data_IF_079035157822
#
_entry.id   IF_079035157822
#
_cell.length_a   1.000
_cell.length_b   1.000
_cell.length_c   1.000
_cell.angle_alpha   90.00
_cell.angle_beta   90.00
_cell.angle_gamma   90.00
#
_symmetry.space_group_name_H-M   'P 1'
#
loop_
_entity.id
_entity.type
_entity.pdbx_description
1 polymer ?
#
# COMPACT_ATOMS: atom_id res chain seq x y z
N UNK A 1 -17.43 13.40 -1.09
CA UNK A 1 -15.98 12.15 -1.00
C UNK A 1 -14.96 13.21 -1.55
N UNK A 2 -14.70 13.66 -0.23
CA UNK A 2 -13.01 14.52 -0.32
C UNK A 2 -12.27 13.97 -1.24
N UNK A 3 -12.15 14.36 -2.60
CA UNK A 3 -10.88 14.75 -3.20
C UNK A 3 -9.84 14.93 -2.00
N UNK A 4 -9.25 15.18 -1.20
CA UNK A 4 -8.39 15.63 -0.42
C UNK A 4 -7.05 15.35 -1.28
N UNK A 5 -6.29 15.79 -2.14
CA UNK A 5 -5.19 15.40 -2.62
C UNK A 5 -4.31 14.88 -1.87
N UNK A 6 -4.17 13.32 -2.20
CA UNK A 6 -3.28 12.72 -1.37
C UNK A 6 -1.90 13.17 -1.74
N UNK A 7 -1.25 13.66 -0.60
CA UNK A 7 0.16 14.22 -0.93
C UNK A 7 1.26 12.94 -1.47
N UNK A 8 1.80 13.46 -2.42
CA UNK A 8 1.97 12.07 -3.32
C UNK A 8 3.96 12.73 -3.49
N UNK A 9 4.36 13.61 -1.98
CA UNK A 9 5.83 14.10 -2.14
C UNK A 9 6.36 12.80 -1.24
N UNK A 10 5.67 12.05 -0.68
CA UNK A 10 5.96 10.91 0.39
C UNK A 10 6.60 9.80 -0.80
N UNK A 11 5.60 9.70 -2.04
CA UNK A 11 5.57 8.41 -2.59
C UNK A 11 7.10 8.05 -2.94
N UNK A 12 7.23 6.78 -3.18
CA UNK A 12 8.18 6.15 -3.86
C UNK A 12 8.14 5.74 -5.52
N UNK A 13 8.47 6.91 -6.15
CA UNK A 13 8.39 6.37 -7.85
C UNK A 13 9.80 5.97 -8.29
N UNK A 14 10.93 5.97 -7.89
CA UNK A 14 11.59 5.59 -8.55
C UNK A 14 11.65 3.63 -8.89
N UNK A 15 11.96 3.65 -9.96
CA UNK A 15 11.88 2.07 -10.15
C UNK A 15 10.57 1.29 -10.22
N UNK A 16 9.20 2.11 -10.19
CA UNK A 16 8.25 1.81 -10.50
C UNK A 16 7.73 1.93 -12.13
N UNK A 17 7.37 1.00 -12.48
CA UNK A 17 7.20 0.81 -14.00
C UNK A 17 5.59 0.19 -14.26
N UNK A 18 4.86 0.26 -15.10
CA UNK A 18 3.58 -0.05 -15.25
C UNK A 18 3.21 -1.74 -15.74
N UNK A 19 4.46 -2.88 -15.72
CA UNK A 19 4.03 -3.63 -15.79
C UNK A 19 4.33 -4.08 -13.73
N UNK A 20 5.14 -3.39 -13.21
CA UNK A 20 4.96 -3.66 -11.77
C UNK A 20 3.52 -2.95 -11.10
N UNK A 21 2.76 -1.80 -11.20
CA UNK A 21 1.60 -1.60 -11.46
C UNK A 21 0.87 -2.63 -11.64
N UNK A 22 0.52 -3.11 -12.80
CA UNK A 22 -0.44 -3.93 -13.04
C UNK A 22 -0.38 -5.83 -12.04
N UNK A 23 0.70 -5.74 -12.02
CA UNK A 23 0.96 -6.97 -10.86
C UNK A 23 0.42 -6.47 -9.89
N UNK A 24 0.67 -5.00 -9.26
CA UNK A 24 0.32 -4.92 -7.91
C UNK A 24 -0.88 -4.86 -7.92
N UNK A 25 -1.49 -4.50 -8.74
CA UNK A 25 -3.26 -4.00 -8.86
C UNK A 25 -3.62 -5.57 -8.54
N UNK A 26 -3.52 -6.42 -9.35
CA UNK A 26 -3.79 -7.81 -10.09
C UNK A 26 -3.95 -9.02 -8.12
N UNK A 27 -2.53 -8.94 -7.11
CA UNK A 27 -2.18 -9.20 -6.14
C UNK A 27 -3.63 -8.56 -5.15
N UNK A 28 -3.41 -7.09 -4.94
CA UNK A 28 -4.70 -6.27 -4.31
C UNK A 28 -5.71 -6.92 -4.57
N UNK A 29 -5.86 -7.35 -5.84
CA UNK A 29 -7.64 -7.11 -6.32
C UNK A 29 -7.68 -8.55 -5.42
N UNK A 30 -6.90 -10.07 -5.77
CA UNK A 30 -6.63 -10.80 -5.37
C UNK A 30 -6.93 -11.19 -3.77
N UNK A 31 -6.11 -10.19 -2.86
CA UNK A 31 -6.37 -10.15 -1.47
C UNK A 31 -7.70 -9.72 -1.21
N UNK A 32 -8.46 -8.84 -2.08
CA UNK A 32 -10.00 -8.10 -1.50
C UNK A 32 -10.97 -9.35 -1.89
N UNK A 33 -10.66 -10.14 -2.65
CA UNK A 33 -11.48 -11.09 -3.26
C UNK A 33 -11.89 -11.69 -2.16
N UNK A 34 -10.33 -12.63 -1.75
CA UNK A 34 -10.60 -13.81 -0.63
C UNK A 34 -10.73 -13.21 0.54
N UNK A 35 -11.25 -11.81 0.83
CA UNK A 35 -11.39 -11.19 2.15
C UNK A 35 -10.00 -11.37 3.18
N UNK A 36 -9.10 -11.45 2.59
CA UNK A 36 -7.96 -12.02 3.52
C UNK A 36 -7.45 -11.34 4.83
N UNK A 37 -7.63 -11.75 5.85
CA UNK A 37 -7.08 -11.00 7.14
C UNK A 37 -5.62 -10.55 7.34
N UNK A 38 -4.92 -10.77 6.08
CA UNK A 38 -3.65 -10.61 5.84
C UNK A 38 -3.22 -9.23 6.15
N UNK A 39 -2.33 -8.87 7.11
CA UNK A 39 -1.93 -7.67 7.49
C UNK A 39 -0.38 -7.54 6.44
N UNK A 40 -0.28 -6.15 6.15
CA UNK A 40 0.98 -5.87 4.60
C UNK A 40 2.03 -5.39 5.70
N UNK A 41 2.98 -5.47 5.37
CA UNK A 41 3.96 -4.96 6.19
C UNK A 41 4.87 -4.19 5.49
N UNK A 42 5.51 -3.37 6.19
CA UNK A 42 6.62 -2.31 5.40
C UNK A 42 7.68 -2.90 5.30
N UNK A 43 8.13 -2.54 4.13
CA UNK A 43 8.86 -2.27 3.22
C UNK A 43 10.71 -2.69 3.80
N UNK A 44 11.16 -3.75 4.22
CA UNK A 44 12.79 -3.11 4.63
C UNK A 44 13.43 -1.67 5.36
N UNK A 45 13.73 -0.64 5.00
CA UNK A 45 13.94 -0.02 5.83
C UNK A 45 13.05 0.96 6.14
N UNK A 46 12.00 1.20 5.24
CA UNK A 46 10.70 1.67 5.84
C UNK A 46 10.08 0.77 7.07
N UNK A 47 10.65 -0.66 6.94
CA UNK A 47 9.88 -1.00 8.08
C UNK A 47 10.30 -0.59 9.95
N UNK A 48 11.47 -0.36 9.51
CA UNK A 48 12.49 0.09 11.25
C UNK A 48 11.82 1.74 11.29
N UNK A 49 11.70 2.69 10.52
CA UNK A 49 11.18 3.98 10.20
C UNK A 49 9.23 4.31 10.68
N UNK A 50 8.81 2.55 10.71
CA UNK A 50 7.15 2.90 11.32
C UNK A 50 7.71 1.53 12.35
N UNK A 51 8.92 1.68 13.23
CA UNK A 51 8.86 0.54 14.37
C UNK A 51 8.50 -1.17 13.90
N UNK A 52 8.23 -1.71 12.62
CA UNK A 52 7.60 -2.39 12.29
C UNK A 52 6.29 -2.42 12.32
N UNK A 53 5.02 -1.73 12.42
CA UNK A 53 4.46 -1.20 11.96
C UNK A 53 3.75 -2.70 11.03
N UNK A 54 2.10 -3.09 11.13
CA UNK A 54 1.45 -3.38 9.83
C UNK A 54 0.39 -3.21 9.60
N UNK A 55 -0.01 -2.85 8.46
CA UNK A 55 -1.12 -2.31 7.93
C UNK A 55 -2.62 -3.65 8.00
N UNK A 56 -3.65 -3.05 8.00
CA UNK A 56 -4.98 -4.02 7.82
C UNK A 56 -5.68 -3.17 6.62
N UNK A 57 -5.35 -3.78 5.61
CA UNK A 57 -6.13 -2.86 4.49
C UNK A 57 -7.65 -2.52 4.57
N UNK A 58 -8.29 -1.35 3.75
CA UNK A 58 -9.63 -1.47 4.70
C UNK A 58 -10.68 -2.37 3.27
N UNK A 59 -9.87 -3.05 2.30
CA UNK A 59 -10.96 -3.52 1.50
C UNK A 59 -11.43 -2.38 0.63
N UNK A 60 -11.48 -1.44 0.39
CA UNK A 60 -11.10 0.16 -0.33
C UNK A 60 -10.88 0.03 -1.92
N UNK A 61 -11.36 0.06 -2.56
CA UNK A 61 -11.06 0.54 -4.43
C UNK A 61 -9.07 0.97 -4.26
N UNK A 62 -8.42 0.01 -4.91
CA UNK A 62 -7.31 0.76 -4.52
C UNK A 62 -6.77 2.38 -5.69
N UNK A 63 -6.28 3.14 -5.59
CA UNK A 63 -6.03 4.24 -5.95
C UNK A 63 -4.72 4.18 -7.05
N UNK A 64 -4.84 4.48 -8.00
CA UNK A 64 -3.81 4.73 -9.10
C UNK A 64 -3.09 5.82 -9.41
N UNK A 65 -2.39 6.17 -9.44
CA UNK A 65 -1.31 7.60 -9.81
C UNK A 65 0.02 7.66 -10.74
N UNK A 66 -0.21 7.39 -12.19
CA UNK A 66 0.79 7.15 -12.85
C UNK A 66 1.33 5.51 -12.56
N UNK A 67 2.72 5.17 -12.00
CA UNK A 67 2.88 4.03 -12.17
C UNK A 67 2.88 3.42 -10.96
N UNK A 68 2.52 4.13 -9.63
CA UNK A 68 1.74 3.74 -7.99
C UNK A 68 0.54 3.17 -7.52
N UNK A 69 0.91 2.21 -6.56
CA UNK A 69 -1.02 1.74 -6.47
C UNK A 69 -0.67 2.15 -5.11
N UNK A 70 -1.89 2.88 -4.06
CA UNK A 70 -2.24 3.41 -3.31
C UNK A 70 -3.61 2.50 -2.81
N UNK A 71 -4.00 2.46 -1.57
CA UNK A 71 -5.12 1.99 -0.71
C UNK A 71 -5.39 2.60 0.79
N UNK A 72 -6.15 2.65 1.22
CA UNK A 72 -6.71 2.93 2.54
C UNK A 72 -6.41 1.38 3.61
N UNK A 73 -5.97 1.90 5.05
CA UNK A 73 -5.79 1.04 5.50
C UNK A 73 -5.46 1.51 7.17
N UNK A 74 -5.70 0.47 8.18
CA UNK A 74 -5.42 1.04 9.68
C UNK A 74 -4.03 0.33 10.17
N UNK A 75 -3.07 1.54 10.19
CA UNK A 75 -2.51 0.94 11.38
C UNK A 75 -2.36 -0.28 12.41
N UNK A 76 -1.76 -1.03 12.97
CA UNK A 76 -1.96 -2.11 13.81
C UNK A 76 -2.16 -1.53 15.44
N UNK A 77 -0.67 -0.36 15.01
CA UNK A 77 -0.08 0.22 16.51
C UNK A 77 -0.63 1.20 16.56
N UNK A 78 -1.18 1.90 15.66
CA UNK A 78 -1.51 3.18 16.43
C UNK A 78 -3.13 3.29 15.94
N UNK A 79 -3.89 2.91 15.42
CA UNK A 79 -5.21 2.56 15.34
C UNK A 79 -5.85 3.30 14.25
N UNK A 80 -4.89 4.36 13.97
CA UNK A 80 -5.11 5.19 12.56
C UNK A 80 -5.32 4.90 11.12
N UNK A 81 -6.53 5.05 10.30
CA UNK A 81 -6.16 5.24 9.04
C UNK A 81 -5.59 6.34 8.26
N UNK A 82 -4.49 5.74 7.52
CA UNK A 82 -4.57 6.53 6.22
C UNK A 82 -3.82 5.89 5.09
N UNK A 83 -3.52 6.73 4.18
CA UNK A 83 -3.35 5.95 2.79
C UNK A 83 -1.90 5.60 2.87
N UNK A 84 -1.78 4.31 1.89
CA UNK A 84 -0.33 3.45 1.68
C UNK A 84 -0.16 3.41 0.45
N UNK A 85 1.17 3.73 -0.48
CA UNK A 85 1.61 2.88 -1.24
C UNK A 85 1.94 1.84 -1.21
N UNK A 86 1.45 0.90 -1.86
CA UNK A 86 1.98 -0.29 -2.16
C UNK A 86 2.28 -0.92 -2.70
N UNK A 87 3.14 -2.25 -3.04
CA UNK A 87 4.01 -2.77 -3.69
C UNK A 87 3.99 -4.38 -3.88
N UNK A 88 3.35 -5.22 -5.19
CA UNK A 88 3.65 -6.61 -5.67
C UNK A 88 5.15 -6.75 -5.62
N UNK A 89 5.73 -7.59 -4.38
CA UNK A 89 6.95 -7.98 -4.70
C UNK A 89 7.52 -9.64 -5.42
N UNK A 90 9.05 -9.61 -5.96
CA UNK A 90 8.90 -10.80 -6.70
C UNK A 90 8.54 -12.03 -6.24
N UNK A 91 7.99 -12.31 -4.89
CA UNK A 91 7.69 -13.47 -4.31
C UNK A 91 5.92 -13.51 -4.30
N UNK A 92 5.23 -12.67 -4.98
CA UNK A 92 3.77 -12.43 -4.94
C UNK A 92 3.23 -11.45 -3.29
N UNK A 93 4.02 -11.26 -2.62
CA UNK A 93 3.41 -10.68 -1.44
C UNK A 93 3.50 -9.07 -1.67
N UNK A 94 2.29 -8.37 -0.98
CA UNK A 94 1.83 -7.25 -0.96
C UNK A 94 2.91 -6.82 0.41
N UNK A 95 3.29 -5.40 -0.16
CA UNK A 95 4.20 -4.73 1.45
C UNK A 95 4.25 -3.32 0.97
N UNK A 96 4.01 -2.74 2.27
CA UNK A 96 3.91 -0.99 2.04
C UNK A 96 5.41 -0.64 1.53
N UNK A 97 5.27 0.84 0.75
CA UNK A 97 6.13 1.42 0.59
C UNK A 97 6.71 2.76 0.91
N UNK A 98 5.26 3.05 1.09
CA UNK A 98 5.36 4.60 1.83
C UNK A 98 3.80 4.49 2.38
N UNK A 99 3.94 5.51 4.03
CA UNK A 99 2.84 6.20 4.34
C UNK A 99 2.58 7.70 4.13
N UNK A 100 0.94 7.87 3.07
CA UNK A 100 1.24 8.93 2.45
C UNK A 100 0.09 9.79 3.58
N UNK A 101 0.30 10.93 3.46
CA UNK A 101 -0.87 11.87 4.40
C UNK A 101 -2.19 12.39 3.51
#
# INVERSE_FOLDING_TARGET
>A
MSDTPIPLDKAITQGMSEVTRSRTLALYQQHVQTNSERLLAFRGDVAERHQYDKIKPLLTKAITQGNIVIIEGVSQKSGETAHYQILGNQWNLLEVLARLN
#
